data_IF_360210317465
#
_entry.id   IF_360210317465
#
_cell.length_a   1.000
_cell.length_b   1.000
_cell.length_c   1.000
_cell.angle_alpha   90.00
_cell.angle_beta   90.00
_cell.angle_gamma   90.00
#
_symmetry.space_group_name_H-M   'P 1'
#
loop_
_entity.id
_entity.type
_entity.pdbx_description
1 polymer ?
#
# COMPACT_ATOMS: atom_id res chain seq x y z
N UNK A 1 31.21 -16.18 -18.51
CA UNK A 1 31.36 -14.72 -18.48
C UNK A 1 30.33 -14.79 -19.95
N UNK A 2 28.99 -14.46 -19.62
CA UNK A 2 28.10 -14.38 -20.53
C UNK A 2 27.68 -12.85 -20.66
N UNK A 3 27.80 -12.52 -22.05
CA UNK A 3 27.69 -11.01 -22.70
C UNK A 3 26.36 -10.74 -21.83
N UNK A 4 26.01 -10.04 -21.43
CA UNK A 4 24.57 -8.86 -20.96
C UNK A 4 24.17 -8.40 -22.48
N UNK A 5 23.37 -8.83 -23.32
CA UNK A 5 22.79 -8.39 -24.60
C UNK A 5 21.91 -6.92 -23.39
N UNK A 6 22.72 -6.09 -23.56
CA UNK A 6 22.25 -4.57 -23.39
C UNK A 6 20.83 -4.50 -24.18
N UNK A 7 19.77 -5.20 -23.69
CA UNK A 7 18.32 -5.25 -24.77
C UNK A 7 17.60 -3.28 -24.68
N UNK A 8 18.21 -2.63 -25.06
CA UNK A 8 17.56 -1.12 -25.33
C UNK A 8 16.29 -1.23 -24.30
N UNK A 9 16.81 0.05 -23.40
CA UNK A 9 15.94 0.59 -22.54
C UNK A 9 14.75 1.52 -23.33
N UNK A 10 13.56 0.77 -23.29
CA UNK A 10 12.93 1.99 -24.32
C UNK A 10 11.37 2.01 -23.10
N UNK A 11 10.87 3.34 -23.45
CA UNK A 11 9.51 3.51 -23.14
C UNK A 11 8.43 2.97 -23.37
N UNK A 12 7.24 2.06 -23.01
CA UNK A 12 6.57 1.19 -23.50
C UNK A 12 5.41 2.28 -23.46
N UNK A 13 5.07 3.01 -22.77
CA UNK A 13 3.96 3.74 -22.30
C UNK A 13 4.12 4.88 -21.52
N UNK A 14 3.26 5.94 -21.88
CA UNK A 14 3.35 7.24 -20.63
C UNK A 14 1.66 7.40 -20.62
N UNK A 15 1.73 8.30 -19.53
CA UNK A 15 0.35 8.40 -18.98
C UNK A 15 0.66 9.36 -18.03
N UNK A 16 -0.62 10.08 -18.13
CA UNK A 16 -1.29 11.36 -16.74
C UNK A 16 -2.33 10.40 -15.96
N UNK A 17 -2.22 10.48 -14.55
CA UNK A 17 -3.49 10.19 -13.36
C UNK A 17 -4.12 11.23 -13.47
N UNK A 18 -5.74 11.10 -13.26
CA UNK A 18 -6.48 12.23 -13.33
C UNK A 18 -6.24 13.27 -12.18
N UNK A 19 -5.32 13.34 -11.87
CA UNK A 19 -4.72 14.49 -10.84
C UNK A 19 -3.03 14.64 -11.33
N UNK A 20 -3.50 14.64 -12.70
CA UNK A 20 -2.06 15.66 -13.39
C UNK A 20 -0.73 14.80 -13.19
N UNK A 21 -0.49 13.79 -12.50
CA UNK A 21 0.89 13.04 -12.37
C UNK A 21 1.57 12.60 -13.79
N UNK A 22 2.41 12.45 -13.74
CA UNK A 22 3.12 11.97 -14.75
C UNK A 22 3.54 10.89 -14.86
N UNK A 23 3.41 9.94 -15.71
CA UNK A 23 3.97 8.14 -15.74
C UNK A 23 4.17 7.82 -16.78
N UNK A 24 5.65 6.87 -16.31
CA UNK A 24 6.31 6.02 -17.31
C UNK A 24 6.38 4.91 -17.11
N UNK A 25 6.49 4.05 -18.04
CA UNK A 25 6.36 2.17 -18.23
C UNK A 25 7.78 2.22 -19.00
N UNK A 26 8.36 1.56 -18.35
CA UNK A 26 9.70 1.34 -19.25
C UNK A 26 9.48 -0.09 -19.59
N UNK A 27 10.53 -0.69 -20.58
CA UNK A 27 10.50 -1.89 -21.63
C UNK A 27 10.93 -3.00 -20.64
N UNK A 28 11.55 -2.32 -19.40
CA UNK A 28 11.74 -3.80 -18.23
C UNK A 28 11.06 -4.10 -17.33
N UNK A 29 9.78 -3.82 -17.67
CA UNK A 29 8.52 -4.32 -16.71
C UNK A 29 8.55 -2.97 -15.09
N UNK A 30 9.69 -1.69 -14.93
CA UNK A 30 9.47 -0.55 -13.98
C UNK A 30 8.28 0.23 -14.75
N UNK A 31 7.88 0.97 -13.73
CA UNK A 31 6.86 1.66 -14.09
C UNK A 31 7.34 3.37 -13.05
N UNK A 32 7.45 3.78 -13.22
CA UNK A 32 7.78 5.55 -12.72
C UNK A 32 6.71 6.16 -12.61
N UNK A 33 6.38 7.19 -11.37
CA UNK A 33 5.41 8.54 -11.51
C UNK A 33 6.04 8.76 -10.43
N UNK A 34 6.37 10.81 -11.34
CA UNK A 34 6.58 11.81 -10.93
C UNK A 34 6.31 12.59 -9.85
N UNK A 35 6.62 12.71 -8.41
CA UNK A 35 6.41 13.31 -7.59
C UNK A 35 6.65 14.92 -7.86
N UNK A 36 5.97 15.77 -7.55
CA UNK A 36 6.40 17.78 -7.63
C UNK A 36 7.02 18.02 -6.46
N UNK A 37 7.01 17.23 -5.06
CA UNK A 37 6.56 17.52 -3.32
C UNK A 37 8.34 16.82 -3.76
N UNK A 38 8.39 15.42 -3.88
CA UNK A 38 10.05 15.54 -3.75
C UNK A 38 10.48 15.93 -5.09
N UNK A 39 10.18 16.23 -5.90
CA UNK A 39 11.22 16.86 -7.62
C UNK A 39 11.90 15.60 -8.16
N UNK A 40 11.10 14.35 -7.80
CA UNK A 40 11.92 13.09 -8.17
C UNK A 40 11.02 12.14 -8.41
N UNK A 41 10.79 10.97 -9.28
CA UNK A 41 10.77 9.71 -10.09
C UNK A 41 11.38 8.65 -9.18
N UNK A 42 9.67 8.23 -8.61
CA UNK A 42 9.34 6.96 -7.66
C UNK A 42 9.04 6.31 -8.75
N UNK A 43 9.80 4.93 -8.34
CA UNK A 43 9.16 3.58 -8.60
C UNK A 43 8.05 2.79 -8.01
N UNK A 44 6.84 2.84 -8.85
CA UNK A 44 5.60 2.16 -7.87
C UNK A 44 5.00 1.06 -9.11
N UNK A 45 5.62 0.89 -9.71
CA UNK A 45 5.69 -1.01 -10.31
C UNK A 45 6.81 -1.32 -10.30
N UNK A 46 7.29 -2.33 -10.08
CA UNK A 46 8.24 -3.42 -10.75
C UNK A 46 7.30 -5.07 -11.00
N UNK A 47 7.72 -5.40 -12.56
CA UNK A 47 7.12 -6.65 -12.60
C UNK A 47 8.10 -7.87 -12.04
N UNK A 48 9.70 -7.57 -12.04
CA UNK A 48 10.48 -7.98 -11.37
C UNK A 48 11.16 -8.18 -9.91
N UNK A 49 9.99 -8.16 -9.14
CA UNK A 49 10.32 -7.53 -7.90
C UNK A 49 10.27 -9.23 -7.28
N UNK A 50 11.07 -9.60 -6.63
CA UNK A 50 11.60 -11.20 -5.93
C UNK A 50 10.81 -11.12 -4.63
N UNK A 51 10.46 -10.37 -4.31
CA UNK A 51 10.30 -10.30 -2.61
C UNK A 51 8.58 -10.47 -2.82
N UNK A 52 7.58 -9.74 -3.93
CA UNK A 52 6.43 -9.58 -4.16
C UNK A 52 5.91 -10.98 -4.83
N UNK A 53 7.17 -12.13 -5.32
CA UNK A 53 6.54 -13.57 -5.62
C UNK A 53 6.69 -14.34 -4.62
N UNK A 54 7.11 -13.80 -3.06
CA UNK A 54 6.77 -14.55 -1.74
C UNK A 54 5.84 -14.32 -1.36
N UNK A 55 4.96 -12.81 -1.83
CA UNK A 55 3.46 -12.28 -1.11
C UNK A 55 2.44 -13.48 -1.44
N UNK A 56 1.63 -13.37 -0.70
CA UNK A 56 0.25 -14.35 -1.03
C UNK A 56 -0.94 -13.32 -0.84
N UNK A 57 -0.71 -11.69 -1.61
CA UNK A 57 -1.75 -10.77 -0.97
C UNK A 57 -2.53 -11.23 -2.24
N UNK A 58 -2.58 -11.46 -3.63
CA UNK A 58 -3.12 -12.52 -4.36
C UNK A 58 -4.05 -13.30 -4.05
N UNK A 59 -3.80 -14.16 -3.22
CA UNK A 59 -4.53 -15.13 -2.85
C UNK A 59 -5.55 -14.55 -1.57
N UNK A 60 -5.54 -13.52 -0.80
CA UNK A 60 -6.04 -12.48 -0.25
C UNK A 60 -6.98 -11.14 0.08
N UNK A 61 -6.03 -11.00 -1.55
CA UNK A 61 -6.85 -9.05 -1.75
C UNK A 61 -6.80 -8.92 -3.12
N UNK A 62 -7.99 -9.05 -3.92
CA UNK A 62 -8.06 -8.88 -5.12
C UNK A 62 -8.34 -7.09 -5.27
N UNK A 63 -8.07 -6.74 -6.39
CA UNK A 63 -8.59 -4.98 -6.46
C UNK A 63 -9.04 -4.89 -7.24
N UNK A 64 -9.93 -6.23 -7.90
CA UNK A 64 -10.70 -6.01 -9.00
C UNK A 64 -12.10 -5.67 -8.79
N UNK A 65 -12.27 -6.25 -7.56
CA UNK A 65 -13.79 -5.66 -6.90
C UNK A 65 -13.81 -4.01 -6.28
N UNK A 66 -12.50 -3.09 -6.54
CA UNK A 66 -13.37 -1.85 -6.43
C UNK A 66 -13.47 -0.94 -7.37
N UNK A 67 -12.82 -1.69 -8.84
CA UNK A 67 -13.10 -0.89 -10.01
C UNK A 67 -14.47 -0.27 -10.59
N UNK A 68 -15.54 -1.11 -10.27
CA UNK A 68 -16.60 -0.82 -11.05
C UNK A 68 -17.08 -0.84 -12.41
N UNK A 69 -15.55 -1.40 -13.16
CA UNK A 69 -15.48 -1.59 -14.30
C UNK A 69 -14.85 -0.34 -15.04
N UNK A 70 -14.06 0.89 -14.13
CA UNK A 70 -12.91 2.08 -13.98
C UNK A 70 -11.67 1.20 -13.59
N UNK A 71 -10.98 1.33 -14.62
CA UNK A 71 -9.39 0.83 -13.96
C UNK A 71 -8.26 2.28 -13.48
N UNK A 72 -8.17 2.01 -12.00
CA UNK A 72 -7.90 2.85 -11.24
C UNK A 72 -5.70 2.66 -11.85
N UNK A 73 -5.37 4.15 -11.43
CA UNK A 73 -4.59 4.33 -12.05
C UNK A 73 -3.30 3.50 -11.67
N UNK A 74 -3.23 2.92 -10.13
CA UNK A 74 -2.16 1.99 -9.79
C UNK A 74 -2.42 0.51 -10.75
N UNK A 75 -3.76 -0.06 -10.61
CA UNK A 75 -4.33 -0.89 -11.38
C UNK A 75 -3.81 -0.85 -12.84
N UNK A 76 -3.81 -0.32 -13.38
CA UNK A 76 -3.35 0.72 -14.69
C UNK A 76 -1.81 0.12 -14.88
N UNK A 77 -1.23 0.54 -14.00
CA UNK A 77 0.47 0.15 -14.45
C UNK A 77 0.46 -0.89 -14.09
N UNK A 78 0.14 -1.78 -12.75
CA UNK A 78 0.22 -2.79 -12.51
C UNK A 78 -0.17 -4.13 -13.51
N UNK A 79 -1.28 -3.61 -14.27
CA UNK A 79 -2.00 -4.88 -15.08
C UNK A 79 -1.58 -5.64 -16.07
N UNK A 80 -0.48 -5.11 -16.31
CA UNK A 80 0.34 -6.90 -17.27
C UNK A 80 1.49 -6.37 -16.98
N UNK A 81 2.04 -7.98 -17.02
CA UNK A 81 3.70 -8.55 -16.94
C UNK A 81 3.82 -9.05 -15.42
N UNK A 82 3.40 -10.31 -15.25
CA UNK A 82 4.03 -11.37 -14.29
C UNK A 82 4.87 -12.18 -15.56
N UNK A 83 5.91 -12.46 -15.36
CA UNK A 83 6.56 -13.23 -16.30
C UNK A 83 5.97 -15.10 -15.95
N UNK A 84 5.47 -15.63 -16.86
CA UNK A 84 6.07 -16.96 -16.99
C UNK A 84 6.70 -17.40 -16.20
N UNK A 85 8.06 -17.44 -15.86
CA UNK A 85 9.02 -17.90 -15.36
C UNK A 85 8.72 -17.69 -13.92
N UNK A 86 8.64 -16.62 -13.38
CA UNK A 86 8.47 -16.04 -12.23
C UNK A 86 7.08 -16.50 -11.11
N UNK A 87 5.69 -17.12 -12.31
CA UNK A 87 4.75 -17.49 -11.26
C UNK A 87 5.60 -19.11 -10.95
N UNK A 88 6.48 -19.72 -11.70
CA UNK A 88 6.95 -20.94 -11.44
C UNK A 88 8.05 -20.53 -10.35
N UNK A 89 8.21 -19.90 -9.90
CA UNK A 89 9.81 -19.13 -8.91
C UNK A 89 8.70 -19.03 -7.82
N UNK A 90 7.64 -18.62 -7.23
CA UNK A 90 6.81 -17.98 -6.41
C UNK A 90 6.95 -19.71 -5.59
N UNK A 91 6.38 -20.89 -5.97
CA UNK A 91 5.79 -21.89 -5.20
C UNK A 91 7.23 -22.52 -4.74
N UNK A 92 8.67 -22.32 -5.02
CA UNK A 92 10.43 -22.07 -4.55
C UNK A 92 10.40 -21.41 -3.62
N UNK A 93 10.29 -19.97 -3.95
CA UNK A 93 10.24 -18.88 -2.90
C UNK A 93 9.29 -18.82 -1.75
N UNK A 94 7.90 -19.02 -2.01
CA UNK A 94 7.36 -19.14 -0.98
C UNK A 94 7.32 -20.09 0.33
N UNK A 95 8.60 -21.01 0.30
CA UNK A 95 8.08 -22.18 0.64
C UNK A 95 8.49 -21.56 2.52
N UNK A 96 9.39 -20.64 3.02
CA UNK A 96 9.39 -20.15 3.95
C UNK A 96 8.65 -19.31 4.34
N UNK A 97 7.46 -19.61 5.90
CA UNK A 97 6.23 -18.29 6.46
C UNK A 97 7.26 -17.24 6.36
N UNK A 98 7.87 -17.36 6.98
CA UNK A 98 8.76 -15.87 7.35
C UNK A 98 9.02 -14.75 6.23
N UNK A 99 9.74 -15.44 5.02
CA UNK A 99 10.05 -15.06 3.64
C UNK A 99 8.56 -14.45 2.89
N UNK A 100 7.64 -15.16 3.33
CA UNK A 100 6.55 -14.84 3.00
C UNK A 100 5.85 -13.41 3.67
N UNK A 101 6.19 -13.62 4.82
CA UNK A 101 5.58 -12.81 5.85
C UNK A 101 6.02 -11.19 5.10
N UNK A 102 7.14 -11.35 5.25
CA UNK A 102 8.19 -9.96 4.78
C UNK A 102 7.55 -9.73 2.95
N UNK A 103 7.78 -10.56 2.52
CA UNK A 103 7.34 -10.15 1.05
C UNK A 103 5.76 -9.47 0.88
N UNK A 104 5.44 -10.27 1.70
CA UNK A 104 3.53 -9.76 1.85
C UNK A 104 3.29 -8.18 2.26
N UNK A 105 4.45 -7.90 3.80
CA UNK A 105 4.58 -6.74 4.44
C UNK A 105 5.40 -5.74 3.34
N UNK A 106 6.26 -5.94 2.65
CA UNK A 106 6.62 -5.01 1.30
C UNK A 106 5.91 -4.60 0.37
N UNK A 107 5.21 -5.63 -0.55
CA UNK A 107 4.30 -5.29 -1.58
C UNK A 107 3.10 -4.52 -0.62
N UNK A 108 2.58 -4.88 0.59
CA UNK A 108 1.02 -4.12 0.84
C UNK A 108 1.44 -2.50 0.98
N UNK A 109 2.91 -2.18 1.59
CA UNK A 109 3.74 -0.91 2.04
C UNK A 109 3.77 -0.07 0.28
N UNK A 110 4.47 -1.03 -0.56
CA UNK A 110 4.69 -0.50 -1.73
C UNK A 110 3.59 -0.11 -2.73
N UNK A 111 2.35 -0.81 -2.44
CA UNK A 111 1.41 -0.56 -2.83
C UNK A 111 0.56 0.70 -2.28
N UNK A 112 0.40 0.87 -1.28
CA UNK A 112 -0.13 2.29 -0.47
C UNK A 112 0.75 3.60 -0.73
N UNK A 113 2.26 3.49 -0.54
CA UNK A 113 3.07 4.03 -0.96
C UNK A 113 2.71 4.22 -2.67
N UNK A 114 2.53 3.34 -3.43
CA UNK A 114 2.12 3.99 -4.90
C UNK A 114 0.96 4.56 -4.74
N UNK A 115 0.04 4.27 -4.12
CA UNK A 115 -1.60 4.74 -3.95
C UNK A 115 -1.28 6.41 -3.90
N UNK A 116 -0.09 6.58 -3.02
CA UNK A 116 -0.53 8.08 -2.20
C UNK A 116 0.34 8.63 -3.05
N UNK A 117 1.47 8.34 -4.20
CA UNK A 117 2.02 8.93 -5.26
C UNK A 117 1.22 9.27 -5.98
N UNK A 118 0.27 8.27 -6.49
CA UNK A 118 -0.53 8.49 -8.01
C UNK A 118 -1.92 9.69 -7.36
N UNK A 119 -1.91 9.95 -6.01
CA UNK A 119 -3.27 10.35 -4.99
C UNK A 119 -4.24 9.78 -5.68
N UNK A 120 -4.24 8.63 -5.23
CA UNK A 120 -5.69 7.83 -5.57
C UNK A 120 -6.04 7.40 -4.38
N UNK A 121 -7.09 8.44 -4.20
CA UNK A 121 -7.42 7.95 -2.39
C UNK A 121 -8.15 7.34 -1.98
N UNK A 122 -8.61 6.66 -3.44
CA UNK A 122 -9.49 5.35 -3.20
C UNK A 122 -8.36 3.98 -3.42
N UNK A 123 -7.69 3.82 -3.59
CA UNK A 123 -6.31 3.03 -3.87
C UNK A 123 -5.75 3.12 -3.00
N UNK A 124 -5.71 4.07 -2.32
CA UNK A 124 -4.57 4.25 -0.62
C UNK A 124 -5.82 3.73 -0.10
N UNK A 125 -7.36 3.71 0.36
CA UNK A 125 -8.05 3.31 1.33
C UNK A 125 -7.92 2.04 0.95
N UNK A 126 -7.93 1.47 0.24
CA UNK A 126 -8.24 -0.42 -0.16
C UNK A 126 -7.09 -0.95 0.53
N UNK A 127 -5.68 -0.24 -0.04
CA UNK A 127 -4.53 -0.85 0.49
C UNK A 127 -4.09 -0.89 1.92
N UNK A 128 -4.61 0.65 2.54
CA UNK A 128 -4.27 0.60 4.05
C UNK A 128 -5.23 -0.61 4.65
N UNK A 129 -6.63 -0.78 4.64
CA UNK A 129 -7.39 -1.57 4.98
C UNK A 129 -6.70 -3.20 5.07
N UNK A 130 -6.34 -3.21 3.58
CA UNK A 130 -5.58 -4.48 3.20
C UNK A 130 -4.32 -5.11 3.91
N UNK A 131 -4.17 -3.54 4.80
CA UNK A 131 -2.50 -3.97 5.58
C UNK A 131 -2.89 -4.25 6.71
N UNK A 132 -4.15 -3.60 7.06
CA UNK A 132 -4.54 -3.61 8.47
C UNK A 132 -5.20 -5.08 8.91
N UNK A 133 -6.01 -5.79 7.34
CA UNK A 133 -6.24 -6.97 7.71
C UNK A 133 -5.08 -8.12 7.79
N UNK A 134 -4.23 -7.69 7.21
CA UNK A 134 -3.10 -8.55 7.13
C UNK A 134 -2.53 -8.62 8.62
N UNK A 135 -1.92 -7.11 9.36
CA UNK A 135 -1.34 -6.89 10.41
C UNK A 135 -2.27 -7.89 11.45
N UNK A 136 -3.53 -7.70 11.73
CA UNK A 136 -4.37 -8.00 12.39
C UNK A 136 -4.59 -9.78 12.58
N UNK A 137 -4.29 -10.24 11.06
CA UNK A 137 -4.26 -11.84 11.19
C UNK A 137 -2.83 -12.53 11.44
N UNK A 138 -1.98 -11.58 11.18
CA UNK A 138 -0.08 -12.32 11.68
C UNK A 138 -0.19 -11.75 12.80
N UNK A 139 -0.63 -10.90 13.88
CA UNK A 139 -0.62 -10.19 15.70
C UNK A 139 0.21 -9.53 15.77
N UNK A 140 0.34 -8.87 14.46
CA UNK A 140 1.53 -7.73 14.44
C UNK A 140 1.12 -6.21 14.85
N UNK A 141 1.48 -6.22 16.52
CA UNK A 141 0.32 -5.36 17.27
C UNK A 141 1.11 -3.99 17.29
N UNK A 142 2.56 -3.91 17.28
CA UNK A 142 3.57 -2.63 17.64
C UNK A 142 2.97 -1.90 15.74
N UNK A 143 3.27 -2.55 14.83
CA UNK A 143 2.93 -1.75 13.98
C UNK A 143 1.62 -1.43 13.79
N UNK A 144 0.56 -2.07 14.05
CA UNK A 144 -1.01 -1.67 14.60
C UNK A 144 -0.95 -0.21 15.20
N UNK A 145 -0.57 -0.17 16.04
CA UNK A 145 -0.64 0.82 17.27
C UNK A 145 0.21 2.04 16.70
N UNK A 146 1.23 2.00 15.61
CA UNK A 146 2.09 2.91 14.89
C UNK A 146 1.26 3.94 13.96
N UNK A 147 0.69 2.99 13.73
CA UNK A 147 -0.76 2.99 12.21
C UNK A 147 -2.20 3.60 13.18
N UNK A 148 -2.61 3.46 14.23
CA UNK A 148 -3.36 4.08 14.67
C UNK A 148 -2.95 4.94 15.70
N UNK A 149 -1.69 5.33 15.99
CA UNK A 149 -1.38 6.40 16.52
C UNK A 149 -1.36 7.82 14.97
N UNK A 150 -0.38 7.06 13.82
CA UNK A 150 -0.78 8.51 12.99
C UNK A 150 -1.98 8.89 12.25
N UNK A 151 -3.33 8.01 11.99
CA UNK A 151 -4.66 8.48 12.16
C UNK A 151 -5.18 9.11 12.68
N UNK A 152 -4.93 8.54 14.31
CA UNK A 152 -5.89 9.53 15.44
C UNK A 152 -5.31 10.80 15.70
N UNK A 153 -3.81 10.96 15.40
CA UNK A 153 -2.83 12.23 15.78
C UNK A 153 -2.78 12.32 17.31
N UNK A 154 -2.38 13.47 17.45
CA UNK A 154 -2.28 14.38 18.94
C UNK A 154 -3.65 14.41 19.73
N UNK A 155 -3.81 13.53 20.84
CA UNK A 155 -4.96 13.75 21.54
C UNK A 155 -5.12 14.78 22.40
N UNK A 156 -3.88 15.23 23.12
CA UNK A 156 -3.72 16.73 23.92
C UNK A 156 -3.25 17.82 22.96
N UNK A 157 -3.61 18.51 22.63
CA UNK A 157 -3.02 20.15 21.95
C UNK A 157 -1.77 20.27 22.62
N UNK A 158 -0.63 19.94 22.14
CA UNK A 158 0.35 20.59 22.46
C UNK A 158 1.24 20.80 21.32
N UNK A 159 2.68 21.48 21.30
CA UNK A 159 3.40 22.13 19.98
C UNK A 159 3.34 21.24 19.16
N UNK A 160 3.33 19.74 19.88
CA UNK A 160 3.54 18.91 18.47
C UNK A 160 2.18 18.80 17.46
N UNK A 161 1.13 19.32 18.00
CA UNK A 161 -0.28 19.58 17.33
C UNK A 161 -0.16 19.98 15.93
N UNK A 162 0.72 20.92 15.69
CA UNK A 162 0.96 21.54 14.70
C UNK A 162 1.08 21.12 13.44
N UNK A 163 2.12 19.93 13.67
CA UNK A 163 2.20 19.43 12.67
C UNK A 163 1.45 17.90 12.02
N UNK A 164 1.05 17.65 12.66
CA UNK A 164 -0.18 16.49 12.33
C UNK A 164 -1.11 17.03 11.74
N UNK A 165 -1.71 16.44 10.42
CA UNK A 165 -2.31 17.06 9.31
C UNK A 165 -3.78 16.02 9.08
N UNK A 166 -4.81 16.63 9.49
CA UNK A 166 -6.37 15.83 9.72
C UNK A 166 -6.32 15.13 8.34
N UNK A 167 -6.00 15.32 7.14
CA UNK A 167 -5.93 14.70 5.85
C UNK A 167 -5.27 14.16 4.92
N UNK A 168 -5.18 13.15 4.39
CA UNK A 168 -4.40 12.43 3.70
C UNK A 168 -4.83 12.93 2.37
N UNK A 169 -4.84 13.40 1.04
CA UNK A 169 -5.77 13.40 0.38
C UNK A 169 -6.86 14.14 0.66
N UNK A 170 -8.04 13.40 -0.22
CA UNK A 170 -9.45 14.10 0.13
C UNK A 170 -9.91 12.94 1.71
N UNK A 171 -9.15 12.10 2.25
CA UNK A 171 -9.87 11.43 2.84
C UNK A 171 -9.50 11.71 4.24
N UNK A 172 -10.45 12.04 5.41
CA UNK A 172 -10.08 11.99 6.83
C UNK A 172 -9.37 10.90 7.87
N UNK A 173 -8.41 11.43 8.24
CA UNK A 173 -7.79 10.35 8.90
C UNK A 173 -8.40 9.62 9.89
N UNK A 174 -8.81 10.50 10.79
CA UNK A 174 -10.39 9.89 12.16
C UNK A 174 -11.23 8.90 11.27
N UNK A 175 -11.39 9.27 10.11
CA UNK A 175 -13.01 8.49 9.37
C UNK A 175 -11.91 6.89 8.99
N UNK A 176 -10.67 7.10 8.17
CA UNK A 176 -10.08 5.63 8.07
C UNK A 176 -9.82 5.42 9.61
N UNK A 177 -8.99 5.69 10.30
CA UNK A 177 -9.33 5.04 11.74
C UNK A 177 -10.51 4.33 12.28
N UNK A 178 -11.58 4.94 11.75
CA UNK A 178 -12.91 4.15 12.22
C UNK A 178 -12.84 2.96 11.36
N UNK A 179 -13.05 3.01 10.21
CA UNK A 179 -12.82 1.47 9.48
C UNK A 179 -11.54 0.85 9.72
N UNK A 180 -10.72 1.47 9.95
CA UNK A 180 -9.61 0.65 11.02
C UNK A 180 -9.98 -0.39 11.84
N UNK A 181 -10.91 0.36 13.10
CA UNK A 181 -11.14 -0.29 14.02
C UNK A 181 -12.47 -1.65 13.66
N UNK A 182 -12.80 -1.08 12.90
CA UNK A 182 -14.30 -2.09 12.74
C UNK A 182 -13.62 -3.37 12.12
N UNK A 183 -12.43 -3.37 11.43
CA UNK A 183 -11.03 -4.60 11.07
C UNK A 183 -11.06 -4.86 12.32
N UNK A 184 -9.92 -4.17 12.95
CA UNK A 184 -9.34 -5.11 14.54
C UNK A 184 -10.46 -5.18 15.55
N UNK A 185 -11.68 -4.61 15.89
CA UNK A 185 -12.88 -5.41 16.78
C UNK A 185 -12.97 -6.46 16.16
N UNK A 186 -13.21 -7.05 15.26
CA UNK A 186 -13.23 -8.28 14.74
C UNK A 186 -12.65 -9.45 15.43
N UNK A 187 -10.90 -9.03 15.81
CA UNK A 187 -10.66 -10.44 16.30
C UNK A 187 -9.91 -9.79 18.25
N UNK A 188 -10.50 -11.00 18.51
CA UNK A 188 -10.79 -10.92 20.32
C UNK A 188 -9.26 -10.69 20.87
N UNK A 189 -7.81 -11.27 19.92
CA UNK A 189 -6.62 -10.72 20.66
C UNK A 189 -6.40 -9.26 20.71
N UNK A 190 -6.81 -8.60 19.82
CA UNK A 190 -6.87 -6.86 19.84
C UNK A 190 -8.27 -6.10 20.58
N UNK A 191 -9.21 -6.74 21.35
CA UNK A 191 -10.14 -5.98 22.40
C UNK A 191 -9.42 -5.25 23.04
N UNK A 192 -8.64 -5.40 23.62
CA UNK A 192 -8.00 -3.76 24.45
C UNK A 192 -7.56 -2.64 23.86
N UNK A 193 -6.72 -3.12 22.81
CA UNK A 193 -6.44 -1.83 21.36
C UNK A 193 -7.73 -1.46 20.87
N UNK A 194 -8.47 -1.85 20.23
CA UNK A 194 -9.78 -1.19 19.79
C UNK A 194 -10.11 -0.24 20.80
N UNK A 195 -10.32 -0.97 22.04
CA UNK A 195 -11.44 0.06 23.09
C UNK A 195 -10.69 0.87 23.41
N UNK A 196 -9.05 0.87 23.27
CA UNK A 196 -8.35 2.45 23.85
C UNK A 196 -8.95 3.36 22.90
N UNK A 197 -8.21 3.06 21.70
CA UNK A 197 -8.43 3.86 20.46
C UNK A 197 -9.49 4.08 20.13
N UNK A 198 -10.75 3.47 20.28
CA UNK A 198 -12.14 4.26 20.31
C UNK A 198 -12.31 5.02 20.64
N UNK A 199 -12.06 4.80 22.69
CA UNK A 199 -12.35 5.73 23.45
C UNK A 199 -11.66 7.02 23.13
N UNK A 200 -10.40 7.07 23.26
CA UNK A 200 -9.77 8.30 22.60
C UNK A 200 -9.94 8.88 21.26
N UNK A 201 -10.38 8.16 20.28
CA UNK A 201 -11.39 9.14 19.14
C UNK A 201 -12.77 9.66 19.44
N UNK A 202 -13.45 9.18 20.33
CA UNK A 202 -14.44 9.57 21.19
C UNK A 202 -14.16 11.16 21.88
N UNK A 203 -13.02 11.10 22.55
CA UNK A 203 -12.68 12.32 23.01
C UNK A 203 -12.22 13.37 22.25
N UNK A 204 -12.15 12.61 21.00
CA UNK A 204 -11.39 13.89 20.45
C UNK A 204 -12.78 14.74 19.55
N UNK A 205 -13.74 14.26 19.70
CA UNK A 205 -14.69 14.83 19.24
C UNK A 205 -15.65 15.84 19.79
N UNK A 206 -15.23 15.64 21.36
CA UNK A 206 -15.46 17.30 22.34
C UNK A 206 -14.74 18.05 22.05
#
# INVERSE_FOLDING_TARGET
MQEDTTGDLSVRGTGLSDNGIPMVSLSNGKSYVFSADMKAWLLVSNANNALQLCSDHQLRFSPQDLSNGTILPLAALQGQTQSKAMRLARGILSSDPNVRQIGTLSHLDCQLAAALSLHSSKEYKFWLLSLVRYLVQEGLEARLRDLCDSLLGPVVKTAKSSEWQPNIMELQKRDLLKDVLLIVGSNLRFQRLFVEYRDQLENTKT
#
